data_IF_766241838298
#
_entry.id   IF_766241838298
#
_cell.length_a   1.000
_cell.length_b   1.000
_cell.length_c   1.000
_cell.angle_alpha   90.00
_cell.angle_beta   90.00
_cell.angle_gamma   90.00
#
_symmetry.space_group_name_H-M   'P 1'
#
loop_
_entity.id
_entity.type
_entity.pdbx_description
1 polymer ?
#
# COMPACT_ATOMS: atom_id res chain seq x y z
N UNK A 1 13.20 24.38 77.42
CA UNK A 1 12.83 23.03 76.89
C UNK A 1 12.44 22.99 75.34
N UNK A 2 13.34 22.62 74.72
CA UNK A 2 13.17 21.56 73.46
C UNK A 2 12.03 21.89 72.62
N UNK A 3 12.50 22.55 71.33
CA UNK A 3 11.85 23.28 70.29
C UNK A 3 11.90 21.60 68.98
N UNK A 4 11.03 20.78 69.06
CA UNK A 4 11.02 19.41 67.94
C UNK A 4 10.48 20.31 66.85
N UNK A 5 11.32 20.73 65.78
CA UNK A 5 10.11 21.21 64.27
C UNK A 5 10.63 19.58 63.72
N UNK A 6 9.22 18.97 63.15
CA UNK A 6 8.95 17.74 62.13
C UNK A 6 9.28 18.66 61.50
N UNK A 7 10.34 18.02 60.60
CA UNK A 7 10.49 18.18 59.33
C UNK A 7 9.86 17.49 57.93
N UNK A 8 8.18 17.69 57.89
CA UNK A 8 7.80 16.81 56.72
C UNK A 8 8.84 16.62 55.72
N UNK A 9 9.18 15.91 55.35
CA UNK A 9 10.26 15.77 53.98
C UNK A 9 8.21 15.41 52.84
N UNK A 10 8.33 16.16 52.18
CA UNK A 10 6.97 15.91 51.01
C UNK A 10 7.85 14.81 49.97
N UNK A 11 7.03 13.55 49.80
CA UNK A 11 7.29 12.86 48.58
C UNK A 11 7.62 13.82 47.30
N UNK A 12 8.73 13.67 46.78
CA UNK A 12 9.18 14.02 45.54
C UNK A 12 8.64 13.33 44.11
N UNK A 13 7.37 12.78 44.47
CA UNK A 13 6.29 11.71 43.50
C UNK A 13 7.08 12.24 42.19
N UNK A 14 7.63 11.23 41.60
CA UNK A 14 8.75 11.12 40.19
C UNK A 14 7.41 11.77 39.05
N UNK A 15 8.06 12.94 38.20
CA UNK A 15 7.35 13.44 37.22
C UNK A 15 8.01 12.41 35.94
N UNK A 16 8.53 11.32 36.07
CA UNK A 16 8.87 10.49 34.79
C UNK A 16 7.77 9.75 34.63
N UNK A 17 6.69 8.79 35.65
CA UNK A 17 5.69 8.26 35.08
C UNK A 17 4.51 8.88 34.15
N UNK A 18 4.10 9.77 34.45
CA UNK A 18 3.35 10.50 33.79
C UNK A 18 3.21 10.63 32.32
N UNK A 19 4.75 11.02 32.18
CA UNK A 19 5.64 11.01 30.44
C UNK A 19 5.61 9.78 29.99
N UNK A 20 5.56 8.27 30.71
CA UNK A 20 5.52 7.83 30.03
C UNK A 20 4.45 7.16 29.75
N UNK A 21 3.11 7.19 30.49
CA UNK A 21 1.75 6.58 30.04
C UNK A 21 1.36 7.51 28.63
N UNK A 22 1.46 8.63 28.56
CA UNK A 22 0.96 9.66 27.60
C UNK A 22 1.94 8.99 26.01
N UNK A 23 2.97 8.95 26.55
CA UNK A 23 3.79 8.09 24.65
C UNK A 23 3.19 6.83 24.68
N UNK A 24 2.84 6.23 25.71
CA UNK A 24 2.13 5.04 25.55
C UNK A 24 0.67 4.87 24.65
N UNK A 25 0.04 5.83 25.29
CA UNK A 25 -1.05 6.17 24.64
C UNK A 25 -1.32 6.49 23.10
N UNK A 26 -0.26 7.81 22.83
CA UNK A 26 0.18 8.02 21.51
C UNK A 26 0.41 6.82 20.54
N UNK A 27 1.34 6.05 21.25
CA UNK A 27 1.51 4.57 20.52
C UNK A 27 0.69 3.80 19.86
N UNK A 28 -0.50 3.38 21.14
CA UNK A 28 -1.19 2.52 21.05
C UNK A 28 -2.62 3.31 19.84
N UNK A 29 -2.83 4.22 19.87
CA UNK A 29 -3.65 4.98 19.14
C UNK A 29 -2.87 5.49 17.57
N UNK A 30 -1.68 5.29 17.95
CA UNK A 30 -0.97 5.22 16.71
C UNK A 30 -0.51 3.88 15.91
N UNK A 31 -1.68 2.62 16.24
CA UNK A 31 -1.59 1.89 15.71
C UNK A 31 -3.02 2.36 14.27
N UNK A 32 -2.63 2.90 13.46
CA UNK A 32 -3.01 3.17 12.47
C UNK A 32 -2.18 2.80 11.66
N UNK A 33 -3.50 1.30 11.41
CA UNK A 33 -3.62 0.14 9.99
C UNK A 33 -4.55 0.25 9.19
N UNK A 34 -4.90 1.40 8.56
CA UNK A 34 -4.87 0.96 6.73
C UNK A 34 -6.70 1.46 6.76
N UNK A 35 -7.36 2.53 6.73
CA UNK A 35 -8.30 2.71 5.63
C UNK A 35 -7.83 2.60 4.28
N UNK A 36 -7.00 1.67 4.04
CA UNK A 36 -6.45 1.65 2.68
C UNK A 36 -6.90 0.64 1.58
N UNK A 37 -7.69 -0.23 2.51
CA UNK A 37 -8.65 -1.20 1.45
C UNK A 37 -9.56 -0.54 0.88
N UNK A 38 -10.25 -0.13 1.24
CA UNK A 38 -11.99 0.35 1.45
C UNK A 38 -12.37 1.30 -0.05
N UNK A 39 -11.37 1.90 -0.60
CA UNK A 39 -11.51 2.82 -1.82
C UNK A 39 -10.78 2.74 -3.25
N UNK A 40 -10.49 1.37 -3.55
CA UNK A 40 -10.40 0.93 -4.68
C UNK A 40 -11.45 -0.11 -5.15
N UNK A 41 -11.68 0.36 -6.80
CA UNK A 41 -12.66 -0.40 -7.19
C UNK A 41 -12.07 -2.20 -6.84
N UNK A 42 -13.17 -3.22 -7.08
CA UNK A 42 -12.66 -4.70 -6.76
C UNK A 42 -11.74 -4.82 -8.24
N UNK A 43 -10.83 -5.34 -7.42
CA UNK A 43 -10.00 -6.46 -8.14
C UNK A 43 -10.43 -7.49 -8.94
N UNK A 44 -9.70 -8.15 -9.91
CA UNK A 44 -9.92 -9.50 -10.55
C UNK A 44 -8.69 -10.19 -10.09
N UNK A 45 -9.38 -11.68 -9.45
CA UNK A 45 -8.12 -12.67 -9.29
C UNK A 45 -7.47 -12.82 -10.47
N UNK A 46 -6.00 -13.23 -9.81
CA UNK A 46 -5.06 -13.14 -11.05
C UNK A 46 -4.53 -14.82 -11.19
N UNK A 47 -4.50 -14.69 -12.49
CA UNK A 47 -4.13 -16.03 -13.23
C UNK A 47 -2.73 -16.75 -13.10
N UNK A 48 -2.54 -17.34 -11.67
CA UNK A 48 -0.96 -17.51 -11.31
C UNK A 48 -0.92 -18.73 -12.42
N UNK A 49 0.74 -18.70 -12.56
CA UNK A 49 0.67 -19.80 -13.40
C UNK A 49 1.95 -21.06 -12.10
N UNK A 50 1.91 -21.62 -13.11
CA UNK A 50 2.30 -23.28 -12.07
C UNK A 50 3.81 -22.96 -12.18
N UNK A 51 4.69 -23.59 -10.90
CA UNK A 51 6.41 -23.58 -11.34
C UNK A 51 7.06 -24.02 -11.98
N UNK A 52 7.78 -23.34 -12.96
CA UNK A 52 8.47 -23.86 -14.08
C UNK A 52 7.87 -23.04 -15.81
N UNK A 53 6.71 -22.44 -15.33
CA UNK A 53 5.86 -21.49 -16.71
C UNK A 53 6.97 -20.41 -16.29
N UNK A 54 7.15 -19.26 -17.50
CA UNK A 54 7.91 -18.38 -17.35
C UNK A 54 7.21 -17.14 -16.66
N UNK A 55 5.83 -17.28 -16.87
CA UNK A 55 5.26 -16.30 -15.83
C UNK A 55 4.47 -16.30 -14.35
N UNK A 56 5.00 -17.29 -14.02
CA UNK A 56 5.84 -17.85 -12.92
C UNK A 56 6.60 -16.78 -11.74
N UNK A 57 7.28 -16.23 -12.62
CA UNK A 57 8.05 -15.41 -11.93
C UNK A 57 7.36 -14.37 -11.44
N UNK A 58 6.20 -13.77 -12.61
CA UNK A 58 5.03 -13.04 -11.91
C UNK A 58 4.37 -12.53 -11.11
N UNK A 59 4.48 -14.48 -10.31
CA UNK A 59 3.22 -14.32 -9.30
C UNK A 59 2.81 -13.62 -8.15
N UNK A 60 4.25 -13.35 -7.45
CA UNK A 60 4.17 -12.05 -6.92
C UNK A 60 3.81 -10.91 -7.08
N UNK A 61 4.51 -10.62 -7.93
CA UNK A 61 3.69 -9.32 -8.47
C UNK A 61 2.26 -9.20 -8.64
N UNK A 62 1.94 -10.29 -9.27
CA UNK A 62 0.00 -9.97 -9.31
C UNK A 62 -0.74 -10.12 -7.75
N UNK A 63 -0.39 -11.20 -7.43
CA UNK A 63 -0.46 -10.86 -5.40
C UNK A 63 -0.73 -9.92 -5.26
N UNK A 64 0.39 -8.74 -5.55
CA UNK A 64 0.53 -7.77 -4.87
C UNK A 64 -0.26 -6.61 -5.42
N UNK A 65 -0.28 -6.81 -6.65
CA UNK A 65 -1.23 -5.99 -7.54
C UNK A 65 -2.77 -6.19 -7.18
N UNK A 66 -3.11 -7.41 -7.04
CA UNK A 66 -4.25 -7.56 -6.19
C UNK A 66 -4.96 -7.17 -4.79
N UNK A 67 -3.51 -7.16 -4.45
CA UNK A 67 -3.74 -6.46 -2.89
C UNK A 67 -3.60 -5.19 -3.02
N UNK A 68 -3.13 -4.00 -3.85
CA UNK A 68 -3.36 -3.12 -4.21
C UNK A 68 -2.33 -2.49 -4.29
N UNK A 69 -1.29 -3.16 -4.18
CA UNK A 69 -0.27 -2.22 -4.39
C UNK A 69 0.15 -1.79 -6.83
N UNK A 70 0.00 -0.71 -6.59
CA UNK A 70 -0.27 0.14 -8.01
C UNK A 70 1.03 -0.44 -8.80
N UNK A 71 2.24 0.23 -8.18
CA UNK A 71 3.83 -0.56 -8.37
C UNK A 71 3.71 -1.60 -9.07
N UNK A 72 3.38 -2.28 -7.96
CA UNK A 72 3.42 -3.44 -8.65
C UNK A 72 2.35 -4.50 -9.71
N UNK A 73 1.39 -3.67 -9.65
CA UNK A 73 0.59 -3.59 -11.36
C UNK A 73 1.28 -3.06 -12.53
N UNK A 74 1.79 -1.88 -12.43
CA UNK A 74 2.30 -1.54 -13.00
C UNK A 74 3.97 -1.84 -13.43
N UNK A 75 4.44 -2.81 -12.74
CA UNK A 75 5.86 -3.41 -12.69
C UNK A 75 5.36 -4.48 -13.83
N UNK A 76 4.37 -5.32 -13.55
CA UNK A 76 3.86 -6.22 -14.52
C UNK A 76 3.61 -5.78 -16.05
N UNK A 77 3.60 -4.78 -16.59
CA UNK A 77 2.93 -4.54 -17.93
C UNK A 77 4.53 -3.23 -18.53
N UNK A 78 4.93 -3.08 -17.74
CA UNK A 78 5.97 -2.03 -18.05
C UNK A 78 7.13 -3.63 -18.11
N UNK A 79 7.16 -4.40 -17.81
CA UNK A 79 8.11 -5.64 -17.76
C UNK A 79 8.64 -6.04 -19.60
N UNK A 80 9.95 -5.69 -19.10
CA UNK A 80 10.78 -5.90 -20.70
C UNK A 80 10.27 -7.31 -21.19
N UNK A 81 10.21 -8.52 -20.38
CA UNK A 81 9.90 -9.43 -20.25
C UNK A 81 8.59 -9.92 -20.52
N UNK A 82 7.35 -9.70 -20.26
CA UNK A 82 6.31 -9.17 -20.44
C UNK A 82 5.82 -9.21 -22.19
N UNK A 83 5.49 -9.55 -22.49
CA UNK A 83 4.93 -8.98 -24.24
C UNK A 83 3.87 -8.18 -23.77
N UNK A 84 3.74 -7.63 -24.92
CA UNK A 84 2.20 -6.59 -25.65
C UNK A 84 1.34 -8.28 -25.52
N UNK A 85 -0.32 -7.66 -25.35
CA UNK A 85 -1.35 -8.62 -25.71
C UNK A 85 -1.31 -9.73 -24.50
N UNK A 86 -0.26 -10.21 -23.96
CA UNK A 86 -0.48 -11.23 -23.26
C UNK A 86 -1.56 -11.11 -21.43
N UNK A 87 -2.07 -12.02 -21.21
CA UNK A 87 -3.00 -12.12 -19.82
C UNK A 87 -2.00 -10.59 -19.10
N UNK A 88 -0.68 -11.49 -18.71
CA UNK A 88 -0.12 -10.12 -17.58
C UNK A 88 -0.13 -9.04 -17.96
N UNK A 89 0.01 -8.90 -19.16
CA UNK A 89 0.40 -7.19 -19.61
C UNK A 89 -0.93 -6.38 -19.34
N UNK A 90 -2.05 -7.69 -19.70
CA UNK A 90 -3.31 -6.81 -19.62
C UNK A 90 -3.93 -6.42 -18.04
N UNK A 91 -3.55 -7.72 -17.60
CA UNK A 91 -3.33 -7.40 -16.48
C UNK A 91 -2.62 -6.12 -15.10
N UNK A 92 -1.95 -6.37 -15.58
CA UNK A 92 -1.21 -5.13 -15.14
C UNK A 92 -1.94 -4.24 -15.65
N UNK A 93 -2.02 -3.11 -17.12
CA UNK A 93 -2.27 -2.11 -17.75
C UNK A 93 -3.58 -2.08 -17.04
N UNK A 94 -4.35 -2.62 -16.65
CA UNK A 94 -5.96 -2.67 -16.32
C UNK A 94 -5.95 -2.70 -14.56
N UNK A 95 -4.64 -2.30 -14.17
CA UNK A 95 -4.50 -2.18 -12.80
C UNK A 95 -5.33 -3.14 -11.95
N UNK A 96 -5.01 -4.50 -12.52
CA UNK A 96 -5.55 -5.58 -11.65
C UNK A 96 -7.25 -5.58 -11.83
N UNK A 97 -7.09 -5.48 -12.98
CA UNK A 97 -9.04 -5.44 -13.36
C UNK A 97 -9.69 -4.50 -13.10
N UNK A 98 -9.17 -3.43 -12.29
CA UNK A 98 -9.89 -2.42 -11.62
C UNK A 98 -9.89 -0.91 -12.62
N UNK A 99 -9.22 -1.46 -14.17
CA UNK A 99 -9.96 -0.23 -15.00
C UNK A 99 -10.12 -0.83 -16.25
N UNK A 100 -11.14 -0.29 -16.88
CA UNK A 100 -11.74 -1.25 -18.09
C UNK A 100 -10.84 -0.77 -18.89
N UNK A 101 -10.59 -1.72 -19.93
CA UNK A 101 -9.61 -1.06 -21.36
C UNK A 101 -9.91 -0.59 -22.01
N UNK A 102 -11.43 -0.84 -22.31
CA UNK A 102 -12.46 0.33 -23.52
C UNK A 102 -12.35 1.70 -22.70
N UNK A 103 -12.21 1.95 -21.28
CA UNK A 103 -12.00 2.91 -20.42
C UNK A 103 -10.29 3.81 -20.54
N UNK A 104 -9.38 3.07 -20.48
CA UNK A 104 -8.23 3.54 -20.96
C UNK A 104 -8.11 4.09 -22.21
N UNK A 105 -7.98 3.11 -23.34
CA UNK A 105 -8.41 3.44 -24.95
C UNK A 105 -9.18 4.60 -25.01
N UNK A 106 -10.25 5.14 -24.04
CA UNK A 106 -11.19 6.04 -25.27
C UNK A 106 -10.03 7.41 -24.25
N UNK A 107 -9.71 7.15 -23.18
CA UNK A 107 -8.30 7.92 -22.49
C UNK A 107 -7.20 8.17 -23.21
N UNK A 108 -7.20 7.49 -24.10
CA UNK A 108 -5.71 7.71 -25.20
C UNK A 108 -4.46 6.46 -24.66
N UNK A 109 -4.41 6.18 -23.75
CA UNK A 109 -3.42 4.88 -23.31
C UNK A 109 -2.88 4.12 -24.91
N UNK A 110 -3.62 4.16 -25.65
CA UNK A 110 -3.07 3.73 -26.80
C UNK A 110 -3.17 4.13 -28.13
N UNK A 111 -3.24 5.38 -28.08
CA UNK A 111 -2.71 6.20 -29.14
C UNK A 111 -1.70 6.28 -29.27
N UNK A 112 -0.88 6.99 -30.81
CA UNK A 112 0.74 7.49 -30.99
C UNK A 112 0.54 8.53 -30.35
N UNK A 113 1.80 9.01 -29.31
CA UNK A 113 1.83 9.76 -28.56
C UNK A 113 0.66 9.98 -27.57
N UNK A 114 -0.22 9.57 -26.95
CA UNK A 114 -1.07 9.08 -26.27
C UNK A 114 -0.31 9.58 -24.98
N UNK A 115 -0.93 9.05 -23.60
CA UNK A 115 -0.45 9.59 -22.32
C UNK A 115 -0.30 8.28 -21.95
N UNK A 116 1.00 7.95 -21.27
CA UNK A 116 1.25 6.69 -20.50
C UNK A 116 0.64 6.67 -19.14
N UNK A 117 -0.29 5.81 -19.06
CA UNK A 117 -1.50 6.38 -18.09
C UNK A 117 -0.83 4.98 -17.12
N UNK A 118 -0.03 5.42 -15.78
CA UNK A 118 0.09 4.18 -15.18
C UNK A 118 -0.73 3.98 -14.29
N UNK A 119 -1.13 2.92 -13.35
CA UNK A 119 -1.97 2.73 -12.23
C UNK A 119 -1.60 3.84 -11.29
N UNK A 120 -0.24 3.54 -10.64
CA UNK A 120 -0.14 4.79 -9.91
C UNK A 120 0.07 6.22 -10.12
N UNK A 121 -0.75 6.39 -11.16
CA UNK A 121 -1.29 7.72 -11.58
C UNK A 121 -2.60 7.96 -11.71
N UNK A 122 -3.19 7.44 -11.84
CA UNK A 122 -4.33 6.58 -11.68
C UNK A 122 -5.06 6.54 -10.75
N UNK A 123 -4.26 6.03 -9.61
CA UNK A 123 -4.53 5.57 -8.09
C UNK A 123 -3.70 6.31 -7.15
N UNK A 124 -3.12 7.75 -7.49
CA UNK A 124 -2.18 8.23 -6.22
C UNK A 124 -2.38 7.77 -4.74
N UNK A 125 -0.85 7.29 -4.76
CA UNK A 125 -0.76 7.43 -3.61
C UNK A 125 -0.32 5.54 -3.18
N UNK A 126 -0.83 5.24 -4.33
CA UNK A 126 -0.46 3.27 -3.34
C UNK A 126 0.54 2.85 -4.09
N UNK A 127 1.94 2.73 -3.85
CA UNK A 127 3.01 1.76 -3.66
C UNK A 127 2.44 0.14 -3.61
#
# INVERSE_FOLDING_TARGET
MNSRRKIVSKPVTSTLTVRFAAMFIIFLECGMWARADDDLPSPIEPSLAEAGDWAADFNDAQIACYNGSMNACDSLWLSKRVLMDTFLWQYGRTCGGRVDLAALRSAGAFRLGGPDLHCTDIFLGRE
#
